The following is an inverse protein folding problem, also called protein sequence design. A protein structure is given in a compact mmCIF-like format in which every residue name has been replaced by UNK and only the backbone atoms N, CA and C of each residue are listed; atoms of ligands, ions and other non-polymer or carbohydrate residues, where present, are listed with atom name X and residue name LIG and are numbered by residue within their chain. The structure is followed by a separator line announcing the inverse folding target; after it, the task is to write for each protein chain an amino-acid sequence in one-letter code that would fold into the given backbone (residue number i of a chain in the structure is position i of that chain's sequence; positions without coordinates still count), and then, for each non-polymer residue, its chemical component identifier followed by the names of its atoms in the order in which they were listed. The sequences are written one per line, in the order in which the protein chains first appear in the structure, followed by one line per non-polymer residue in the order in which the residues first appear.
data_IF_822944069702
#
_entry.id   IF_822944069702
#
_cell.length_a   1.000
_cell.length_b   1.000
_cell.length_c   1.000
_cell.angle_alpha   90.00
_cell.angle_beta   90.00
_cell.angle_gamma   90.00
#
_symmetry.space_group_name_H-M   'P 1'
#
loop_
_entity.id
_entity.type
_entity.pdbx_description
1 polymer ?
#
# COMPACT_ATOMS: atom_id res chain seq x y z
N UNK A 1 -48.76 -40.84 -34.09
CA UNK A 1 -48.62 -39.92 -32.96
C UNK A 1 -47.93 -40.04 -31.68
N UNK A 2 -48.59 -40.85 -30.84
CA UNK A 2 -47.89 -40.90 -29.65
C UNK A 2 -46.64 -41.32 -29.74
N UNK A 3 -46.19 -42.06 -30.00
CA UNK A 3 -44.42 -42.38 -30.14
C UNK A 3 -43.24 -41.20 -30.44
N UNK A 4 -44.07 -39.80 -31.97
CA UNK A 4 -43.26 -39.39 -32.19
C UNK A 4 -43.00 -38.69 -31.22
N UNK A 5 -44.24 -38.27 -30.49
CA UNK A 5 -44.27 -36.98 -29.59
C UNK A 5 -43.43 -37.58 -28.78
N UNK A 6 -43.42 -38.46 -28.10
CA UNK A 6 -42.18 -39.47 -26.87
C UNK A 6 -40.76 -38.77 -27.61
N UNK A 7 -40.65 -39.10 -28.87
CA UNK A 7 -38.90 -38.48 -28.76
C UNK A 7 -39.20 -37.29 -29.32
N UNK A 8 -39.89 -36.20 -29.22
CA UNK A 8 -39.57 -34.83 -29.20
C UNK A 8 -39.59 -34.54 -27.78
N UNK A 9 -40.35 -35.15 -26.92
CA UNK A 9 -39.98 -34.87 -24.99
C UNK A 9 -39.19 -35.37 -25.45
N UNK A 10 -38.31 -36.44 -25.25
CA UNK A 10 -37.03 -37.07 -25.49
C UNK A 10 -35.58 -35.94 -25.57
N UNK A 11 -35.82 -35.35 -26.68
CA UNK A 11 -34.81 -34.40 -26.79
C UNK A 11 -35.15 -32.53 -26.08
N UNK A 12 -36.66 -33.05 -26.01
CA UNK A 12 -36.35 -31.34 -24.70
C UNK A 12 -35.68 -32.02 -23.64
N UNK A 13 -36.12 -33.04 -22.88
CA UNK A 13 -35.05 -34.06 -21.84
C UNK A 13 -33.74 -33.45 -22.26
N UNK A 14 -32.94 -33.92 -23.29
CA UNK A 14 -31.76 -33.61 -23.44
C UNK A 14 -31.13 -32.20 -23.90
N UNK A 15 -32.12 -31.69 -24.06
CA UNK A 15 -32.17 -30.17 -24.24
C UNK A 15 -32.08 -29.69 -22.96
N UNK A 16 -32.54 -29.70 -21.70
CA UNK A 16 -32.95 -29.33 -20.25
C UNK A 16 -31.27 -30.27 -19.38
N UNK A 17 -30.82 -31.47 -19.82
CA UNK A 17 -30.17 -31.91 -18.81
C UNK A 17 -29.17 -30.93 -19.75
N UNK A 18 -28.42 -30.87 -21.12
CA UNK A 18 -27.41 -30.25 -21.44
C UNK A 18 -27.46 -28.61 -20.61
N UNK A 19 -28.37 -27.76 -20.96
CA UNK A 19 -28.78 -27.00 -19.71
C UNK A 19 -28.45 -27.03 -18.26
N UNK A 20 -28.65 -27.82 -17.51
CA UNK A 20 -28.56 -27.96 -16.02
C UNK A 20 -26.54 -28.58 -16.38
N UNK A 21 -26.32 -29.26 -17.43
CA UNK A 21 -24.81 -29.37 -17.28
C UNK A 21 -23.94 -28.08 -17.38
N UNK A 22 -24.54 -27.45 -18.44
CA UNK A 22 -23.72 -25.87 -19.07
C UNK A 22 -23.97 -25.25 -17.64
N UNK A 23 -24.89 -24.98 -16.95
CA UNK A 23 -24.96 -23.92 -16.05
C UNK A 23 -24.29 -24.56 -14.29
N UNK A 24 -24.47 -25.82 -14.18
CA UNK A 24 -23.23 -26.65 -13.33
C UNK A 24 -21.95 -26.27 -14.10
N UNK A 25 -21.62 -26.38 -15.11
CA UNK A 25 -19.99 -26.36 -15.54
C UNK A 25 -19.50 -24.99 -15.33
N UNK A 26 -20.77 -23.85 -15.32
CA UNK A 26 -20.31 -22.45 -15.07
C UNK A 26 -20.32 -22.29 -13.61
N UNK A 27 -20.85 -22.87 -12.98
CA UNK A 27 -20.64 -22.29 -11.23
C UNK A 27 -21.57 -21.22 -10.73
N UNK A 28 -22.67 -21.02 -11.70
CA UNK A 28 -23.18 -20.31 -12.25
C UNK A 28 -23.52 -18.84 -10.77
N UNK A 29 -23.11 -17.96 -10.51
CA UNK A 29 -23.34 -16.65 -10.19
C UNK A 29 -24.47 -15.62 -10.99
N UNK A 30 -25.92 -15.74 -10.37
CA UNK A 30 -26.49 -14.47 -11.25
C UNK A 30 -25.78 -13.27 -10.78
N UNK A 31 -25.48 -12.64 -11.78
CA UNK A 31 -24.52 -11.14 -11.71
C UNK A 31 -26.52 -10.02 -11.86
N UNK A 32 -26.70 -9.53 -10.60
CA UNK A 32 -27.32 -8.60 -10.49
C UNK A 32 -26.81 -7.39 -10.85
N UNK A 33 -27.60 -6.59 -11.82
CA UNK A 33 -26.99 -5.28 -12.45
C UNK A 33 -25.77 -5.29 -13.50
N UNK A 34 -25.74 -5.87 -14.59
CA UNK A 34 -25.25 -5.87 -15.76
C UNK A 34 -26.50 -5.77 -17.04
N UNK A 35 -26.19 -4.17 -17.68
CA UNK A 35 -27.16 -3.98 -19.04
C UNK A 35 -26.87 -4.89 -20.10
N UNK A 36 -25.70 -5.45 -20.36
CA UNK A 36 -25.40 -6.74 -21.16
C UNK A 36 -26.29 -8.24 -20.86
N UNK A 37 -26.31 -8.45 -22.46
CA UNK A 37 -26.96 -10.03 -22.50
C UNK A 37 -25.79 -10.68 -21.97
N UNK A 38 -25.64 -11.60 -20.83
CA UNK A 38 -24.58 -12.40 -20.64
C UNK A 38 -24.05 -13.37 -21.76
N UNK A 39 -22.79 -13.79 -21.90
CA UNK A 39 -22.62 -14.73 -22.88
C UNK A 39 -23.39 -15.98 -23.06
N UNK A 40 -23.58 -16.18 -20.99
CA UNK A 40 -23.64 -17.82 -20.93
C UNK A 40 -25.54 -17.60 -21.37
N UNK A 41 -26.10 -16.64 -21.94
CA UNK A 41 -27.55 -16.16 -21.83
C UNK A 41 -27.51 -16.79 -23.81
N UNK A 42 -26.59 -15.90 -24.49
CA UNK A 42 -26.30 -16.74 -25.88
C UNK A 42 -26.19 -18.40 -25.82
N UNK A 43 -25.38 -18.80 -25.28
CA UNK A 43 -25.04 -19.87 -25.16
C UNK A 43 -26.25 -21.09 -24.45
N UNK A 44 -26.75 -20.85 -23.89
CA UNK A 44 -28.47 -20.88 -23.13
C UNK A 44 -29.55 -21.17 -24.48
N UNK A 45 -28.88 -20.25 -25.52
CA UNK A 45 -30.34 -20.42 -26.39
C UNK A 45 -29.88 -21.00 -27.80
N UNK A 46 -28.19 -21.13 -27.83
CA UNK A 46 -27.65 -22.12 -28.53
C UNK A 46 -28.40 -23.52 -28.11
N UNK A 47 -28.06 -23.78 -26.93
CA UNK A 47 -28.60 -25.18 -26.38
C UNK A 47 -29.87 -25.27 -26.67
N UNK A 48 -31.34 -24.62 -26.57
CA UNK A 48 -32.37 -24.56 -26.95
C UNK A 48 -32.80 -24.67 -28.66
N UNK A 49 -31.92 -23.71 -29.33
CA UNK A 49 -31.99 -24.22 -30.88
C UNK A 49 -31.71 -25.39 -31.19
N UNK A 50 -30.54 -26.01 -30.53
CA UNK A 50 -30.32 -27.60 -30.79
C UNK A 50 -31.46 -28.30 -30.64
N UNK A 51 -32.50 -28.09 -29.54
CA UNK A 51 -33.51 -29.23 -29.62
C UNK A 51 -33.93 -29.64 -31.04
N UNK A 52 -34.00 -28.79 -31.80
CA UNK A 52 -34.88 -28.66 -33.19
C UNK A 52 -34.12 -30.12 -34.13
N UNK A 53 -32.51 -30.37 -34.05
CA UNK A 53 -31.72 -30.88 -34.51
C UNK A 53 -31.79 -32.43 -34.40
N UNK A 54 -31.33 -32.30 -32.79
CA UNK A 54 -31.49 -33.67 -31.80
C UNK A 54 -32.77 -34.24 -32.35
N UNK A 55 -34.07 -33.91 -32.37
CA UNK A 55 -35.35 -34.02 -32.82
C UNK A 55 -35.28 -35.07 -33.99
N UNK A 56 -34.85 -34.52 -35.22
CA UNK A 56 -34.81 -35.14 -36.27
C UNK A 56 -33.47 -36.16 -36.31
N UNK A 57 -32.50 -36.14 -35.55
CA UNK A 57 -31.51 -36.89 -35.36
C UNK A 57 -31.97 -38.35 -34.88
N UNK A 58 -33.13 -38.42 -33.59
CA UNK A 58 -33.75 -39.27 -33.51
C UNK A 58 -34.84 -39.90 -33.93
N UNK A 59 -35.24 -39.51 -34.64
CA UNK A 59 -35.95 -39.80 -35.66
C UNK A 59 -35.90 -40.78 -36.81
N UNK A 60 -34.57 -40.03 -37.27
CA UNK A 60 -33.70 -40.80 -38.19
C UNK A 60 -33.86 -42.30 -37.34
N UNK A 61 -33.06 -41.90 -36.21
CA UNK A 61 -32.70 -43.29 -35.73
C UNK A 61 -34.31 -44.08 -34.85
N UNK A 62 -34.74 -43.70 -34.38
CA UNK A 62 -36.24 -44.72 -34.47
C UNK A 62 -36.54 -45.23 -35.78
N UNK A 63 -36.06 -44.28 -36.91
CA UNK A 63 -36.97 -45.30 -38.13
C UNK A 63 -35.71 -46.28 -38.60
N UNK A 64 -34.61 -45.96 -38.92
CA UNK A 64 -33.28 -47.20 -38.98
C UNK A 64 -33.33 -47.95 -38.36
N UNK A 65 -33.51 -48.22 -36.94
CA UNK A 65 -33.17 -48.75 -35.79
C UNK A 65 -35.15 -49.87 -35.57
N UNK A 66 -36.10 -49.46 -36.46
CA UNK A 66 -37.08 -50.04 -36.05
C UNK A 66 -37.66 -49.83 -34.37
N UNK A 67 -37.48 -48.93 -34.04
CA UNK A 67 -37.88 -48.17 -33.00
C UNK A 67 -37.21 -49.30 -32.11
N UNK A 68 -36.31 -49.80 -32.03
CA UNK A 68 -35.16 -50.40 -30.87
C UNK A 68 -35.13 -49.25 -30.01
N UNK A 69 -34.92 -49.64 -28.53
CA UNK A 69 -35.22 -48.58 -27.15
C UNK A 69 -33.72 -48.88 -26.80
N UNK A 70 -32.67 -49.30 -27.12
CA UNK A 70 -31.36 -49.36 -26.54
C UNK A 70 -31.13 -48.59 -27.81
N UNK A 71 -31.29 -48.55 -29.01
CA UNK A 71 -30.06 -47.37 -30.02
C UNK A 71 -30.39 -45.83 -29.72
N UNK A 72 -31.81 -45.63 -29.11
CA UNK A 72 -32.71 -44.72 -28.87
C UNK A 72 -31.70 -44.08 -27.54
N UNK A 73 -31.45 -45.39 -26.51
CA UNK A 73 -31.39 -44.82 -25.65
C UNK A 73 -29.35 -43.92 -26.12
N UNK A 74 -28.78 -44.78 -26.15
CA UNK A 74 -27.50 -44.85 -26.71
C UNK A 74 -27.16 -43.54 -27.70
N UNK A 75 -27.77 -42.87 -28.52
CA UNK A 75 -28.44 -41.94 -29.39
C UNK A 75 -28.67 -41.40 -28.65
N UNK A 76 -29.31 -40.51 -27.48
CA UNK A 76 -29.35 -40.10 -26.73
C UNK A 76 -28.27 -39.34 -25.45
N UNK A 77 -27.60 -40.41 -24.96
CA UNK A 77 -26.36 -40.35 -24.49
C UNK A 77 -25.29 -40.06 -25.29
N UNK A 78 -24.87 -40.18 -26.35
CA UNK A 78 -24.49 -39.82 -27.11
C UNK A 78 -24.28 -37.85 -27.53
N UNK A 79 -26.03 -37.43 -27.60
CA UNK A 79 -26.06 -36.31 -28.31
C UNK A 79 -25.81 -35.48 -26.90
N UNK A 80 -26.48 -35.87 -25.79
CA UNK A 80 -26.12 -35.13 -24.50
C UNK A 80 -24.38 -35.33 -24.27
N UNK A 81 -23.56 -36.09 -24.64
CA UNK A 81 -22.23 -35.72 -24.30
C UNK A 81 -21.82 -34.91 -25.88
N UNK A 82 -21.87 -35.03 -26.88
CA UNK A 82 -21.43 -34.36 -27.79
C UNK A 82 -22.08 -32.88 -27.36
N UNK A 83 -23.41 -32.54 -27.43
CA UNK A 83 -23.99 -30.81 -26.67
C UNK A 83 -22.62 -30.43 -26.22
N UNK A 84 -22.40 -31.23 -24.55
CA UNK A 84 -21.85 -30.61 -23.46
C UNK A 84 -20.40 -30.41 -23.71
N UNK A 85 -19.52 -31.10 -25.07
CA UNK A 85 -18.20 -31.20 -25.05
C UNK A 85 -18.14 -29.63 -25.97
N UNK A 86 -19.08 -29.71 -27.85
CA UNK A 86 -19.82 -28.73 -27.76
C UNK A 86 -19.63 -27.59 -27.02
N UNK A 87 -20.55 -27.41 -26.48
CA UNK A 87 -20.38 -26.18 -25.12
C UNK A 87 -19.40 -25.73 -24.47
N UNK A 88 -18.98 -26.80 -24.10
CA UNK A 88 -17.26 -26.83 -23.03
C UNK A 88 -16.44 -25.94 -23.64
N UNK A 89 -15.94 -25.93 -24.75
CA UNK A 89 -15.09 -25.44 -25.58
C UNK A 89 -15.66 -23.97 -26.77
N UNK A 90 -16.16 -23.59 -26.00
CA UNK A 90 -16.92 -22.16 -26.43
C UNK A 90 -15.95 -20.81 -25.82
N UNK A 91 -15.49 -20.32 -26.78
CA UNK A 91 -14.56 -19.09 -26.52
C UNK A 91 -14.98 -18.43 -24.89
N UNK A 92 -16.70 -18.46 -24.86
CA UNK A 92 -17.56 -17.72 -23.97
C UNK A 92 -17.63 -18.42 -22.86
N UNK A 93 -17.77 -19.71 -22.70
CA UNK A 93 -17.73 -20.61 -22.03
C UNK A 93 -16.30 -20.78 -20.92
N UNK A 94 -15.01 -20.77 -21.63
CA UNK A 94 -13.78 -20.37 -21.28
C UNK A 94 -13.41 -19.59 -20.85
N UNK A 95 -14.06 -18.52 -21.02
CA UNK A 95 -14.05 -17.08 -20.60
C UNK A 95 -14.57 -16.86 -19.32
N UNK A 96 -15.85 -17.44 -19.48
CA UNK A 96 -16.78 -17.21 -18.09
C UNK A 96 -16.09 -18.22 -17.02
N UNK A 97 -15.65 -19.53 -17.05
CA UNK A 97 -15.01 -20.34 -16.12
C UNK A 97 -13.54 -19.31 -15.97
N UNK A 98 -12.74 -18.85 -16.59
CA UNK A 98 -11.67 -17.96 -16.09
C UNK A 98 -12.24 -16.57 -15.58
N UNK A 99 -13.18 -16.22 -15.56
CA UNK A 99 -13.56 -14.89 -14.95
C UNK A 99 -13.96 -15.73 -13.35
N UNK A 100 -14.71 -16.99 -13.30
CA UNK A 100 -14.77 -17.50 -11.83
C UNK A 100 -13.61 -18.12 -11.16
N UNK A 101 -13.00 -18.50 -12.09
CA UNK A 101 -12.21 -18.93 -10.85
C UNK A 101 -10.42 -17.74 -10.73
N UNK A 102 -10.76 -16.61 -11.49
CA UNK A 102 -10.10 -15.36 -11.10
C UNK A 102 -10.66 -14.73 -9.83
N UNK A 103 -12.27 -14.69 -10.12
CA UNK A 103 -12.97 -14.15 -8.64
C UNK A 103 -12.82 -14.90 -7.59
N UNK A 104 -12.83 -16.40 -7.56
CA UNK A 104 -12.37 -17.19 -6.61
C UNK A 104 -11.00 -16.97 -5.85
N UNK A 105 -10.51 -17.06 -6.42
CA UNK A 105 -9.30 -16.69 -6.04
C UNK A 105 -8.97 -15.38 -5.36
N UNK A 106 -9.66 -14.21 -6.22
CA UNK A 106 -9.53 -12.86 -5.39
C UNK A 106 -10.18 -12.68 -4.09
N UNK A 107 -11.50 -13.51 -4.08
CA UNK A 107 -11.91 -13.83 -2.56
C UNK A 107 -11.03 -14.43 -1.74
N UNK A 108 -11.01 -15.76 -2.34
CA UNK A 108 -9.97 -16.42 -0.84
C UNK A 108 -8.42 -15.88 -0.56
N UNK A 109 -8.18 -14.49 -2.16
CA UNK A 109 -6.82 -13.66 -1.30
C UNK A 109 -7.04 -12.62 -0.29
N UNK A 110 -5.93 -12.39 0.43
CA UNK A 110 -6.04 -12.22 1.83
C UNK A 110 -6.40 -10.52 1.17
N UNK A 111 -6.56 -9.60 2.08
CA UNK A 111 -7.06 -7.85 1.72
C UNK A 111 -6.74 -7.28 3.03
N UNK A 112 -6.36 -5.96 2.71
CA UNK A 112 -6.36 -4.72 3.88
C UNK A 112 -6.57 -3.88 3.69
N UNK A 113 -7.89 -2.80 4.31
CA UNK A 113 -8.12 -1.54 4.44
C UNK A 113 -6.95 -0.68 4.43
N UNK A 114 -6.52 0.13 3.31
CA UNK A 114 -5.02 1.05 3.38
C UNK A 114 -5.23 1.97 1.87
N UNK A 115 -4.83 2.76 1.87
CA UNK A 115 -4.59 3.81 0.73
C UNK A 115 -2.86 3.61 0.22
N UNK A 116 -2.44 4.18 -0.81
CA UNK A 116 -1.28 4.78 -1.34
C UNK A 116 -1.09 5.83 -1.02
N UNK A 117 0.05 6.47 -1.04
CA UNK A 117 0.43 7.76 -1.12
C UNK A 117 1.97 7.98 -1.82
N UNK A 118 2.50 9.39 -1.24
CA UNK A 118 3.53 9.63 -1.82
C UNK A 118 4.28 10.79 -1.30
N UNK A 119 5.71 10.29 -1.09
CA UNK A 119 6.13 11.41 0.25
C UNK A 119 7.40 11.79 -0.41
N UNK A 120 7.83 12.57 -0.25
CA UNK A 120 8.78 13.47 -0.75
C UNK A 120 9.52 14.62 0.44
N UNK A 121 11.04 14.45 0.23
CA UNK A 121 11.90 15.49 1.02
C UNK A 121 11.23 16.62 0.81
N UNK A 122 11.15 17.46 1.83
CA UNK A 122 10.87 19.03 2.08
C UNK A 122 12.08 19.66 1.09
N UNK A 123 11.36 20.56 0.42
CA UNK A 123 12.06 21.60 -0.69
C UNK A 123 12.46 20.72 -2.23
N UNK A 124 12.24 19.46 -2.26
CA UNK A 124 12.57 18.93 -3.67
C UNK A 124 11.53 18.03 -4.20
N UNK A 125 10.82 19.02 -4.77
CA UNK A 125 9.45 18.63 -5.13
C UNK A 125 9.62 17.89 -6.62
N UNK A 126 8.64 17.01 -6.75
CA UNK A 126 8.22 15.75 -8.21
C UNK A 126 6.82 15.94 -8.78
N UNK A 127 7.27 15.66 -9.85
CA UNK A 127 5.51 15.35 -10.16
C UNK A 127 5.49 13.51 -10.80
N UNK A 128 4.60 12.81 -10.33
CA UNK A 128 4.52 11.93 -11.27
C UNK A 128 4.06 12.03 -12.98
N UNK A 129 4.49 10.72 -13.49
CA UNK A 129 4.25 11.17 -14.77
C UNK A 129 3.16 9.46 -15.31
N UNK A 130 2.60 9.40 -16.41
CA UNK A 130 1.95 8.71 -16.64
C UNK A 130 1.91 7.56 -16.47
N UNK A 131 1.35 6.06 -16.19
CA UNK A 131 1.67 4.98 -16.09
C UNK A 131 2.00 4.45 -14.23
N UNK A 132 2.54 5.19 -13.51
CA UNK A 132 2.44 5.54 -12.06
C UNK A 132 1.74 4.81 -11.24
N UNK A 133 2.01 3.62 -10.95
CA UNK A 133 0.82 2.88 -10.07
C UNK A 133 1.64 1.50 -9.06
N UNK A 134 1.22 1.40 -7.77
CA UNK A 134 1.01 0.33 -7.79
C UNK A 134 0.53 -0.87 -8.86
N UNK A 135 0.78 -2.01 -8.38
CA UNK A 135 0.05 -3.01 -9.86
C UNK A 135 -0.14 -3.89 -9.01
N UNK A 136 -1.64 -5.16 -8.89
CA UNK A 136 -2.51 -5.89 -8.05
C UNK A 136 -2.70 -7.24 -9.30
N UNK A 137 -1.74 -7.98 -8.82
CA UNK A 137 -1.97 -8.73 -10.33
C UNK A 137 -3.41 -9.94 -10.47
N UNK A 138 -3.86 -9.73 -8.90
CA UNK A 138 -4.74 -10.37 -8.66
C UNK A 138 -6.52 -9.59 -8.42
N UNK A 139 -7.49 -9.27 -9.22
CA UNK A 139 -8.73 -8.52 -9.43
C UNK A 139 -9.61 -9.32 -9.30
N UNK A 140 -10.88 -8.88 -8.47
CA UNK A 140 -12.11 -8.88 -8.71
C UNK A 140 -13.06 -8.43 -9.45
N UNK A 141 -14.49 -8.18 -9.72
CA UNK A 141 -15.34 -7.83 -10.29
C UNK A 141 -15.37 -6.30 -9.47
N UNK A 142 -15.16 -6.63 -8.92
CA UNK A 142 -15.57 -5.10 -7.83
C UNK A 142 -14.32 -4.81 -7.08
N UNK A 143 -12.86 -5.49 -7.67
CA UNK A 143 -11.80 -4.66 -6.82
C UNK A 143 -11.81 -2.73 -7.03
N UNK A 144 -11.54 -2.52 -5.64
CA UNK A 144 -11.27 -1.23 -5.30
C UNK A 144 -10.29 -0.33 -6.43
N UNK A 145 -10.27 0.80 -7.09
CA UNK A 145 -9.38 1.39 -7.82
C UNK A 145 -8.80 1.97 -6.93
N UNK A 146 -7.40 1.79 -6.96
CA UNK A 146 -6.23 2.60 -6.35
C UNK A 146 -5.47 3.43 -7.24
N UNK A 147 -5.72 4.80 -7.26
CA UNK A 147 -4.53 5.49 -8.15
C UNK A 147 -3.25 6.37 -7.56
N UNK A 148 -2.42 6.41 -8.66
CA UNK A 148 -1.31 7.44 -7.75
C UNK A 148 -2.30 9.12 -8.63
N UNK A 149 -1.83 10.01 -8.02
CA UNK A 149 -2.36 11.42 -8.66
C UNK A 149 -1.13 11.67 -9.37
N UNK A 150 -1.26 11.92 -10.89
CA UNK A 150 -0.18 12.24 -11.73
C UNK A 150 -0.37 13.55 -12.29
N UNK A 151 -1.46 13.98 -12.15
CA UNK A 151 -2.18 15.06 -12.61
C UNK A 151 -1.37 17.12 -11.64
N UNK A 152 -0.48 16.52 -10.41
CA UNK A 152 -0.33 16.94 -9.56
C UNK A 152 1.16 17.55 -8.85
N UNK A 153 1.92 18.45 -8.14
CA UNK A 153 3.28 18.41 -7.66
C UNK A 153 3.25 17.56 -6.56
N UNK A 154 4.01 16.99 -5.86
CA UNK A 154 4.45 16.60 -4.86
C UNK A 154 5.36 17.13 -4.65
N UNK A 155 5.28 17.82 -3.11
CA UNK A 155 5.99 18.71 -2.17
C UNK A 155 6.00 18.49 -0.92
N UNK A 156 5.84 17.32 -0.11
CA UNK A 156 5.87 17.02 0.99
C UNK A 156 6.87 16.70 2.41
N UNK A 157 6.50 16.15 3.54
CA UNK A 157 7.82 16.06 4.11
C UNK A 157 7.89 14.45 4.12
N UNK A 158 9.49 14.23 4.01
CA UNK A 158 10.01 13.00 4.36
C UNK A 158 9.29 11.74 5.56
N UNK A 159 8.72 10.80 4.89
CA UNK A 159 8.27 9.93 5.80
C UNK A 159 6.81 10.23 5.80
N UNK A 160 5.86 11.36 5.76
CA UNK A 160 4.72 11.93 5.50
C UNK A 160 4.21 11.90 4.11
N UNK A 161 3.12 10.86 3.88
CA UNK A 161 2.88 10.58 2.83
C UNK A 161 1.29 11.63 2.31
N UNK A 162 1.37 12.80 1.12
CA UNK A 162 0.01 12.82 0.92
C UNK A 162 -0.87 11.41 0.12
N UNK A 163 -1.87 11.17 1.09
CA UNK A 163 -2.38 10.09 0.07
C UNK A 163 -3.22 10.01 -0.64
N UNK A 164 -4.01 9.04 -1.70
CA UNK A 164 -4.28 9.42 -3.27
C UNK A 164 -5.35 8.90 -3.44
N UNK A 165 -5.91 8.67 -4.54
CA UNK A 165 -7.32 8.21 -4.44
C UNK A 165 -7.82 6.62 -4.24
N UNK A 166 -8.56 6.29 -3.67
CA UNK A 166 -9.26 5.25 -2.70
C UNK A 166 -10.88 4.99 -3.89
N UNK A 167 -11.03 4.19 -4.57
CA UNK A 167 -12.80 4.71 -5.26
C UNK A 167 -13.81 3.75 -4.25
N UNK A 168 -13.52 3.58 -3.06
CA UNK A 168 -14.74 3.23 -1.99
C UNK A 168 -13.96 3.08 -0.71
N UNK A 169 -14.78 3.60 0.45
CA UNK A 169 -14.28 4.04 1.65
C UNK A 169 -14.46 2.89 2.56
N UNK A 170 -14.89 1.40 2.06
CA UNK A 170 -15.26 0.85 2.88
C UNK A 170 -14.78 -0.71 2.29
N UNK A 171 -14.02 -1.00 1.21
CA UNK A 171 -13.49 -2.31 1.01
C UNK A 171 -11.98 -2.30 1.07
N UNK A 172 -11.69 -3.86 1.75
CA UNK A 172 -10.14 -4.30 1.54
C UNK A 172 -10.08 -4.70 -0.47
N UNK A 173 -7.93 -4.09 0.25
CA UNK A 173 -7.77 -4.18 -1.19
C UNK A 173 -6.67 -5.20 -1.05
N UNK A 174 -6.55 -6.13 -2.15
CA UNK A 174 -4.96 -7.21 -2.00
C UNK A 174 -4.05 -6.56 -2.44
N UNK A 175 -3.07 -6.54 -1.33
CA UNK A 175 -1.70 -6.45 -1.27
C UNK A 175 -1.03 -6.18 -2.79
N UNK A 176 -0.48 -4.94 -3.26
CA UNK A 176 0.42 -4.59 -4.64
C UNK A 176 1.79 -5.43 -4.96
N UNK A 177 2.05 -6.31 -5.73
CA UNK A 177 2.73 -7.47 -6.33
C UNK A 177 3.90 -6.67 -6.55
N UNK A 178 3.98 -5.16 -7.07
CA UNK A 178 4.62 -4.26 -8.14
C UNK A 178 4.66 -2.96 -7.71
N UNK A 179 5.33 -2.36 -8.24
CA UNK A 179 5.72 -0.38 -8.05
C UNK A 179 5.95 -0.17 -9.61
N UNK A 180 5.28 0.53 -9.94
CA UNK A 180 5.78 1.28 -11.55
C UNK A 180 5.60 2.53 -11.48
N UNK A 181 6.93 3.57 -11.35
CA UNK A 181 7.38 4.93 -10.84
C UNK A 181 7.90 5.37 -12.13
N UNK A 182 7.02 6.35 -12.82
CA UNK A 182 7.85 7.31 -13.53
C UNK A 182 7.78 8.86 -13.05
N UNK A 183 8.28 9.29 -12.87
CA UNK A 183 8.46 11.01 -12.40
C UNK A 183 9.61 11.89 -13.26
N UNK A 184 9.43 13.21 -12.43
CA UNK A 184 9.77 14.30 -12.85
C UNK A 184 11.03 15.08 -11.60
N UNK A 185 11.54 14.93 -11.55
CA UNK A 185 12.71 16.04 -10.52
C UNK A 185 12.60 17.55 -11.24
N UNK A 186 12.09 18.41 -10.59
CA UNK A 186 11.99 19.67 -10.86
C UNK A 186 13.28 19.55 -10.23
N UNK A 187 14.19 19.85 -9.43
CA UNK A 187 15.26 20.66 -8.60
C UNK A 187 16.48 19.84 -9.48
N UNK A 188 16.42 18.89 -9.81
CA UNK A 188 17.44 18.13 -10.96
C UNK A 188 17.57 17.81 -12.75
N UNK A 189 15.73 18.98 -13.02
CA UNK A 189 15.79 18.43 -14.37
C UNK A 189 15.87 17.13 -14.79
N UNK A 190 15.28 16.18 -14.54
CA UNK A 190 15.57 15.21 -14.76
C UNK A 190 14.21 14.14 -14.52
N UNK A 191 13.95 13.03 -15.81
CA UNK A 191 13.32 12.06 -15.62
C UNK A 191 13.78 10.49 -14.88
N UNK A 192 13.15 9.95 -13.95
CA UNK A 192 13.47 9.03 -13.53
C UNK A 192 12.49 7.66 -14.19
N UNK A 193 12.73 6.34 -13.73
CA UNK A 193 11.52 5.28 -13.88
C UNK A 193 12.21 4.48 -12.61
N UNK A 194 11.46 3.68 -11.93
CA UNK A 194 11.41 2.44 -10.64
C UNK A 194 10.62 1.16 -11.52
N UNK A 195 10.86 0.05 -11.81
CA UNK A 195 10.11 -0.63 -11.89
C UNK A 195 10.94 -2.21 -11.14
N UNK A 196 10.08 -2.42 -9.51
CA UNK A 196 10.13 -3.48 -8.67
C UNK A 196 9.12 -4.60 -8.27
N UNK A 197 9.37 -5.23 -7.70
CA UNK A 197 8.67 -6.46 -7.34
C UNK A 197 8.01 -5.91 -5.70
N UNK A 198 7.10 -5.93 -5.27
CA UNK A 198 7.05 -5.62 -3.63
C UNK A 198 6.86 -7.20 -2.61
N UNK A 199 7.37 -7.10 -1.75
CA UNK A 199 7.49 -8.09 -0.71
C UNK A 199 6.23 -8.30 -0.13
N UNK A 200 4.98 -8.71 -0.32
CA UNK A 200 3.88 -9.11 0.17
C UNK A 200 4.05 -9.76 0.93
N UNK A 201 4.92 -10.54 1.49
CA UNK A 201 4.56 -11.41 2.82
C UNK A 201 5.18 -10.38 3.82
N UNK A 202 6.33 -9.32 3.84
CA UNK A 202 6.82 -8.43 4.81
C UNK A 202 5.35 -7.48 5.19
N UNK A 203 5.10 -6.82 4.07
CA UNK A 203 3.52 -6.13 4.25
C UNK A 203 2.63 -6.74 4.59
N UNK A 204 2.52 -7.79 4.66
CA UNK A 204 1.39 -8.57 5.52
C UNK A 204 1.82 -9.05 6.56
N UNK A 205 2.71 -8.84 7.03
CA UNK A 205 3.51 -9.16 8.62
C UNK A 205 3.02 -8.25 9.25
N UNK A 206 3.34 -6.64 8.63
CA UNK A 206 3.03 -6.01 9.51
C UNK A 206 1.70 -5.18 9.48
N UNK A 207 0.73 -5.42 8.23
CA UNK A 207 -0.70 -5.20 8.64
C UNK A 207 -1.22 -6.08 9.79
N UNK A 208 -1.10 -7.47 9.88
CA UNK A 208 -1.10 -8.68 11.01
C UNK A 208 -1.27 -8.26 12.06
N UNK A 209 -0.03 -7.75 12.49
CA UNK A 209 0.95 -7.42 13.61
C UNK A 209 0.50 -6.12 14.14
N UNK A 210 0.01 -5.07 13.58
CA UNK A 210 -0.10 -3.69 14.20
C UNK A 210 0.39 -3.15 15.18
N UNK A 211 -0.24 -2.48 15.71
CA UNK A 211 0.93 -1.56 16.50
C UNK A 211 -0.31 -1.11 17.67
N UNK A 212 0.25 -0.36 19.24
CA UNK A 212 -0.46 0.51 20.25
C UNK A 212 -0.19 1.99 19.49
N UNK A 213 -1.70 2.27 19.72
CA UNK A 213 -2.16 3.99 19.94
C UNK A 213 -2.50 4.43 20.78
N UNK A 214 -2.64 5.74 21.30
CA UNK A 214 -3.78 6.57 22.44
C UNK A 214 -4.76 7.20 21.11
N UNK A 215 -5.84 6.68 21.55
CA UNK A 215 -6.88 7.59 20.68
C UNK A 215 -7.61 9.04 21.33
N UNK A 216 -7.38 8.40 22.76
CA UNK A 216 -7.98 9.41 23.52
C UNK A 216 -6.72 11.27 23.69
N UNK A 217 -5.66 11.05 23.60
CA UNK A 217 -4.90 11.96 23.47
C UNK A 217 -4.36 12.06 25.03
N UNK A 218 -5.24 11.53 26.12
CA UNK A 218 -5.33 11.93 27.09
C UNK A 218 -4.38 10.29 28.12
N UNK A 219 -3.86 9.50 27.57
CA UNK A 219 -2.83 8.25 28.03
C UNK A 219 -4.28 7.44 28.62
N UNK A 220 -5.60 7.75 28.23
CA UNK A 220 -6.62 6.73 28.97
C UNK A 220 -6.75 5.78 28.22
N UNK A 221 -6.95 5.44 26.87
CA UNK A 221 -7.59 4.42 26.19
C UNK A 221 -6.38 4.13 25.01
N UNK A 222 -5.12 3.53 25.65
CA UNK A 222 -3.97 3.03 24.94
C UNK A 222 -4.69 1.35 23.83
N UNK A 223 -5.06 1.31 22.78
CA UNK A 223 -5.43 0.30 22.05
C UNK A 223 -4.69 0.34 21.14
N UNK A 224 -4.36 -1.14 20.63
CA UNK A 224 -4.04 -1.77 19.19
C UNK A 224 -5.22 -1.34 18.02
N UNK A 225 -4.17 -1.11 16.79
CA UNK A 225 -5.01 -0.52 15.89
C UNK A 225 -3.87 -1.16 14.69
N UNK A 226 -4.39 -0.92 13.19
CA UNK A 226 -3.65 -1.80 12.32
C UNK A 226 -3.34 -0.10 11.14
N UNK A 227 -1.90 -0.57 10.45
CA UNK A 227 -1.68 0.50 9.68
C UNK A 227 -3.14 0.68 8.64
N UNK A 228 -3.09 1.60 7.75
CA UNK A 228 -3.73 1.81 6.80
C UNK A 228 -3.24 2.50 5.82
N UNK A 229 -1.78 2.72 5.40
CA UNK A 229 -1.09 2.99 4.39
C UNK A 229 0.26 2.71 4.11
N UNK A 230 0.28 2.80 2.47
CA UNK A 230 1.57 2.14 1.97
C UNK A 230 2.38 3.64 1.47
N UNK A 231 3.31 3.86 1.57
CA UNK A 231 3.68 5.63 1.36
C UNK A 231 5.29 5.22 0.55
N UNK A 232 5.13 6.05 -0.71
CA UNK A 232 6.48 5.84 -1.38
C UNK A 232 6.86 6.97 -1.26
N UNK A 233 8.44 6.97 -0.39
CA UNK A 233 9.29 8.43 -0.52
C UNK A 233 10.09 8.26 -1.76
N UNK A 234 10.22 9.28 -2.77
CA UNK A 234 10.82 9.77 -3.72
C UNK A 234 11.82 10.76 -3.53
N UNK A 235 12.92 10.60 -3.42
CA UNK A 235 14.56 11.35 -2.55
C UNK A 235 15.11 11.85 -4.06
N UNK A 236 16.16 13.13 -4.09
CA UNK A 236 16.66 13.71 -4.92
C UNK A 236 17.74 12.29 -5.70
N UNK A 237 18.52 11.85 -6.90
CA UNK A 237 19.16 10.98 -7.26
C UNK A 237 18.33 10.01 -7.57
N UNK A 238 16.76 9.38 -7.39
CA UNK A 238 16.44 8.44 -7.94
C UNK A 238 16.50 7.58 -6.77
N UNK A 239 17.01 8.34 -5.57
CA UNK A 239 16.22 6.98 -4.36
C UNK A 239 14.95 7.11 -3.82
N UNK A 240 14.01 5.80 -3.87
CA UNK A 240 12.87 5.53 -3.09
C UNK A 240 13.32 4.56 -2.14
N UNK A 241 11.94 4.74 -0.93
CA UNK A 241 11.73 4.16 -0.13
C UNK A 241 10.33 3.82 0.17
N UNK A 242 9.91 2.50 0.81
CA UNK A 242 8.55 2.01 0.83
C UNK A 242 8.44 2.48 1.84
N UNK A 243 7.31 2.82 2.89
CA UNK A 243 6.94 2.61 4.39
C UNK A 243 5.57 2.04 4.34
N UNK A 244 5.27 1.65 5.65
CA UNK A 244 4.37 1.14 5.59
C UNK A 244 3.89 2.29 6.81
N UNK A 245 2.54 2.69 6.86
CA UNK A 245 2.03 3.93 7.79
C UNK A 245 0.89 3.77 8.33
N UNK A 246 0.65 4.64 9.62
CA UNK A 246 -0.47 4.57 10.16
C UNK A 246 -0.73 5.88 11.21
N UNK A 247 -1.73 5.68 11.75
CA UNK A 247 -1.66 7.44 13.24
C UNK A 247 -0.24 7.08 13.93
N UNK A 248 0.72 8.09 14.20
CA UNK A 248 1.82 8.18 14.69
C UNK A 248 3.02 6.71 14.50
N UNK A 249 2.60 6.24 13.63
CA UNK A 249 3.53 4.64 13.28
C UNK A 249 3.60 4.23 12.20
N UNK A 250 5.12 4.86 11.41
CA UNK A 250 5.32 4.34 10.13
C UNK A 250 6.88 3.94 10.15
N UNK A 251 6.90 2.88 9.26
CA UNK A 251 8.05 1.69 9.08
C UNK A 251 8.34 1.74 7.80
N UNK A 252 9.93 1.37 8.24
CA UNK A 252 10.54 1.35 6.55
C UNK A 252 10.20 -0.15 6.38
N UNK A 253 9.93 -0.28 4.74
CA UNK A 253 9.25 -1.30 4.64
C UNK A 253 11.10 -1.68 3.23
N UNK A 254 11.28 -1.48 2.41
CA UNK A 254 12.44 -1.48 1.65
C UNK A 254 12.91 -0.40 0.97
N UNK A 255 14.14 -0.14 0.21
CA UNK A 255 14.47 0.58 -0.82
C UNK A 255 15.14 0.56 -1.95
N UNK A 256 15.13 1.36 -2.97
CA UNK A 256 15.02 1.00 -3.81
C UNK A 256 15.82 2.08 -4.99
N UNK A 257 16.78 1.85 -5.92
CA UNK A 257 17.42 3.05 -6.78
C UNK A 257 17.05 2.71 -7.96
N UNK A 258 16.15 3.94 -8.68
CA UNK A 258 16.04 4.10 -9.90
C UNK A 258 16.67 4.65 -11.01
N UNK A 259 16.36 4.45 -11.84
CA UNK A 259 17.08 4.95 -13.35
C UNK A 259 16.57 6.44 -13.91
N UNK A 260 17.55 6.62 -14.73
CA UNK A 260 17.16 7.42 -15.27
C UNK A 260 16.44 7.70 -16.90
N UNK A 261 15.00 8.00 -17.09
CA UNK A 261 14.90 7.98 -18.38
C UNK A 261 15.81 8.41 -19.39
N UNK A 262 16.08 7.85 -20.56
CA UNK A 262 16.72 8.36 -21.70
C UNK A 262 15.70 9.35 -22.47
N UNK A 263 16.49 10.03 -23.15
CA UNK A 263 15.68 10.69 -23.90
C UNK A 263 14.72 10.77 -24.75
N UNK A 264 15.46 9.38 -25.83
CA UNK A 264 14.51 9.45 -26.44
C UNK A 264 12.89 8.10 -26.43
N UNK A 265 12.99 7.94 -24.65
CA UNK A 265 11.63 7.12 -24.42
C UNK A 265 11.16 8.18 -23.44
N UNK A 266 11.04 9.65 -23.50
CA UNK A 266 10.40 10.77 -22.97
C UNK A 266 8.95 10.56 -23.44
N UNK A 267 8.84 10.72 -24.50
CA UNK A 267 7.71 10.94 -25.72
C UNK A 267 6.56 9.76 -25.22
N UNK A 268 6.78 8.91 -24.43
CA UNK A 268 6.65 7.28 -23.79
C UNK A 268 5.57 8.23 -22.68
N UNK A 269 5.89 8.84 -22.28
CA UNK A 269 5.53 9.20 -20.79
C UNK A 269 4.75 10.98 -21.27
N UNK A 270 4.00 11.62 -20.04
CA UNK A 270 3.72 12.56 -20.45
C UNK A 270 4.56 13.89 -19.88
N UNK A 271 5.17 14.10 -20.69
CA UNK A 271 6.40 15.38 -20.20
C UNK A 271 5.73 16.08 -19.76
N UNK A 272 6.83 16.65 -18.70
CA UNK A 272 5.97 18.15 -17.85
C UNK A 272 6.30 19.21 -18.68
N UNK A 273 5.63 20.47 -19.07
CA UNK A 273 5.84 21.31 -19.75
C UNK A 273 7.00 22.79 -19.32
N UNK A 274 7.85 23.37 -19.87
CA UNK A 274 8.55 24.01 -19.66
C UNK A 274 8.06 25.19 -18.76
N UNK A 275 6.44 25.47 -19.08
CA UNK A 275 6.45 26.84 -18.35
C UNK A 275 5.68 26.03 -17.15
N UNK A 276 5.14 25.04 -16.67
CA UNK A 276 5.19 24.76 -15.29
C UNK A 276 6.30 24.10 -14.56
N UNK A 277 7.68 24.08 -15.16
CA UNK A 277 9.00 24.12 -14.76
C UNK A 277 9.04 25.35 -13.98
N UNK A 278 9.10 26.22 -15.12
CA UNK A 278 9.02 27.57 -14.20
C UNK A 278 8.65 28.02 -12.88
N UNK A 279 7.28 27.88 -13.24
CA UNK A 279 6.19 28.07 -11.95
C UNK A 279 6.98 27.44 -11.10
N UNK A 280 6.91 26.37 -10.74
CA UNK A 280 7.47 25.52 -9.89
C UNK A 280 9.12 25.98 -9.39
N UNK A 281 9.66 26.06 -9.74
CA UNK A 281 10.89 26.64 -9.25
C UNK A 281 11.09 28.00 -8.64
N UNK A 282 9.97 28.92 -9.94
CA UNK A 282 10.13 30.30 -8.99
C UNK A 282 9.22 30.78 -8.09
N UNK A 283 8.42 29.54 -7.41
CA UNK A 283 7.51 29.60 -6.07
C UNK A 283 8.24 29.54 -4.92
N UNK A 284 8.95 30.59 -4.42
CA UNK A 284 9.78 31.03 -3.32
C UNK A 284 9.11 31.29 -1.90
N UNK A 285 7.74 31.09 -1.69
CA UNK A 285 6.74 31.92 -1.02
C UNK A 285 5.89 30.68 0.09
N UNK A 286 6.74 30.97 1.21
CA UNK A 286 6.05 30.65 2.65
C UNK A 286 4.67 30.75 2.84
N UNK A 287 3.86 31.34 2.48
CA UNK A 287 2.42 31.90 2.28
C UNK A 287 1.07 31.82 1.64
N UNK A 288 0.50 30.37 1.34
CA UNK A 288 -1.10 30.82 0.40
C UNK A 288 -1.42 31.98 -1.05
N UNK A 289 -1.10 30.80 -2.08
CA UNK A 289 -1.91 30.61 -2.75
C UNK A 289 -1.90 29.42 -3.77
N UNK A 290 -0.93 28.10 -3.44
CA UNK A 290 -0.85 26.79 -3.61
C UNK A 290 -1.14 26.19 -5.42
N UNK A 291 -0.05 25.11 -5.25
CA UNK A 291 -0.32 23.98 -5.87
C UNK A 291 1.00 23.04 -5.66
N UNK A 292 0.66 22.06 -4.36
CA UNK A 292 -0.20 22.06 -2.89
C UNK A 292 0.86 22.38 -2.12
N UNK A 293 1.11 23.54 -1.03
CA UNK A 293 1.67 24.54 -0.09
C UNK A 293 2.96 23.52 0.10
N UNK A 294 4.18 24.14 -0.83
CA UNK A 294 4.84 24.17 -0.94
C UNK A 294 6.79 24.84 -0.31
N UNK A 295 7.13 24.32 0.08
CA UNK A 295 8.81 25.27 0.70
C UNK A 295 9.72 24.79 -0.31
N UNK A 296 10.07 25.55 -1.37
CA UNK A 296 11.19 25.19 -1.92
C UNK A 296 12.71 25.83 -1.03
N UNK A 297 13.16 24.78 -0.48
CA UNK A 297 14.15 24.89 0.18
C UNK A 297 15.13 24.29 -0.98
N UNK A 298 16.64 25.39 -1.11
CA UNK A 298 17.46 25.05 -1.86
C UNK A 298 17.66 25.04 -3.36
N UNK A 299 16.56 25.57 -3.87
CA UNK A 299 16.67 25.64 -5.15
C UNK A 299 18.53 26.62 -5.73
N UNK A 300 18.81 26.46 -6.50
CA UNK A 300 20.85 26.96 -6.85
C UNK A 300 21.42 26.53 -5.56
N UNK A 301 21.08 25.73 -4.46
CA UNK A 301 22.19 24.82 -3.76
C UNK A 301 22.66 23.79 -4.09
N UNK A 302 23.72 23.16 -4.19
CA UNK A 302 24.03 21.51 -4.26
C UNK A 302 22.95 20.73 -3.39
N UNK A 303 22.55 19.93 -4.31
CA UNK A 303 21.40 18.81 -3.85
C UNK A 303 22.18 17.50 -3.27
N UNK A 304 22.23 16.85 -1.79
CA UNK A 304 22.95 16.37 -1.45
C UNK A 304 21.98 15.01 -1.22
N UNK A 305 22.79 14.56 -2.95
CA UNK A 305 22.14 13.58 -3.39
C UNK A 305 22.66 12.15 -2.46
N UNK A 306 21.75 11.09 -2.17
CA UNK A 306 22.13 9.82 -1.24
C UNK A 306 22.07 10.20 -0.06
N UNK A 307 21.67 11.47 0.77
CA UNK A 307 21.43 11.53 2.36
C UNK A 307 20.25 11.03 2.73
N UNK A 308 19.05 10.84 2.07
CA UNK A 308 17.79 9.75 2.64
C UNK A 308 18.25 8.36 2.81
N UNK A 309 18.97 7.83 1.66
CA UNK A 309 19.25 6.38 1.86
C UNK A 309 20.83 5.69 2.39
N UNK A 310 21.35 6.85 2.72
CA UNK A 310 22.52 6.39 3.70
C UNK A 310 22.99 7.30 4.91
N UNK A 311 22.99 8.84 4.99
CA UNK A 311 23.43 9.25 6.08
C UNK A 311 22.02 9.06 7.08
N UNK A 312 20.96 9.17 6.58
CA UNK A 312 19.76 9.07 7.71
C UNK A 312 19.17 7.77 8.16
N UNK A 313 19.67 6.71 7.13
CA UNK A 313 19.61 5.54 7.52
C UNK A 313 20.52 4.90 8.52
N UNK A 314 21.92 5.80 8.55
CA UNK A 314 23.30 4.88 9.79
C UNK A 314 22.25 4.53 10.74
N UNK A 315 22.07 3.56 11.56
CA UNK A 315 21.65 2.55 12.65
C UNK A 315 23.20 2.86 13.93
N UNK A 316 22.45 3.39 14.97
CA UNK A 316 23.26 3.44 16.31
C UNK A 316 22.85 2.34 17.30
N UNK A 317 23.82 1.68 18.59
CA UNK A 317 23.53 0.90 19.42
C UNK A 317 22.65 2.29 20.81
N UNK A 318 21.93 2.47 20.59
CA UNK A 318 20.97 3.16 21.61
C UNK A 318 19.92 2.73 22.31
N UNK A 319 19.66 3.73 23.62
CA UNK A 319 18.19 3.58 24.25
C UNK A 319 18.04 5.30 24.35
N UNK A 320 16.52 5.54 24.76
CA UNK A 320 16.22 6.97 25.78
C UNK A 320 15.96 6.08 27.22
N UNK A 321 16.83 7.30 28.00
CA UNK A 321 16.70 7.00 29.62
C UNK A 321 15.76 7.99 30.08
N UNK A 322 14.80 8.24 31.26
CA UNK A 322 13.95 9.43 31.35
C UNK A 322 14.57 9.27 33.15
N UNK A 323 14.63 10.24 33.83
CA UNK A 323 14.45 10.22 35.22
C UNK A 323 12.95 10.37 35.89
N UNK A 324 12.83 8.98 36.50
CA UNK A 324 11.29 9.13 36.99
C UNK A 324 10.69 10.95 37.93
N UNK A 325 9.92 11.01 36.85
CA UNK A 325 8.90 12.51 37.93
C UNK A 325 8.02 11.86 38.96
N UNK A 326 8.07 10.78 39.20
CA UNK A 326 6.86 10.23 39.87
C UNK A 326 5.12 10.18 38.70
N UNK A 327 5.56 10.25 37.99
CA UNK A 327 4.23 10.12 36.65
C UNK A 327 3.42 8.55 37.01
N UNK A 328 1.98 9.10 36.67
CA UNK A 328 1.44 7.93 36.84
C UNK A 328 0.92 7.12 35.10
N UNK A 329 1.07 8.18 34.20
CA UNK A 329 1.17 7.16 33.33
C UNK A 329 1.98 8.24 31.94
N UNK A 330 2.59 7.48 31.11
CA UNK A 330 3.70 8.38 30.05
C UNK A 330 3.57 8.10 28.64
N UNK A 331 3.82 8.53 27.65
CA UNK A 331 3.79 8.11 26.08
C UNK A 331 5.15 9.07 25.94
N UNK A 332 6.10 7.89 24.93
CA UNK A 332 6.94 8.59 24.22
C UNK A 332 7.32 8.52 22.58
N UNK A 333 7.21 9.64 22.26
CA UNK A 333 7.09 9.45 20.72
C UNK A 333 8.49 10.14 20.19
N UNK A 334 8.91 9.42 18.86
CA UNK A 334 10.05 9.12 18.36
C UNK A 334 9.83 9.85 16.91
N UNK A 335 10.61 10.44 16.60
CA UNK A 335 10.24 10.71 14.27
C UNK A 335 12.22 10.94 13.95
N UNK A 336 11.63 10.07 13.13
CA UNK A 336 13.32 9.90 12.53
C UNK A 336 13.84 10.33 11.42
N UNK A 337 15.20 10.78 11.17
CA UNK A 337 15.31 11.35 10.12
C UNK A 337 15.25 10.44 8.52
N UNK A 338 15.27 8.96 8.74
CA UNK A 338 14.59 8.02 7.57
C UNK A 338 13.19 8.22 7.26
N UNK A 339 12.56 9.14 7.56
CA UNK A 339 11.38 8.83 7.69
C UNK A 339 9.78 8.21 8.67
N UNK A 340 10.62 7.33 9.56
CA UNK A 340 10.35 6.27 10.51
C UNK A 340 9.54 7.59 11.32
N UNK A 341 8.41 6.65 11.92
CA UNK A 341 8.17 7.10 13.37
C UNK A 341 7.35 6.12 14.38
N UNK A 342 7.33 5.92 15.70
CA UNK A 342 6.61 5.31 16.48
C UNK A 342 6.52 5.66 17.59
N UNK A 343 5.61 5.23 18.53
CA UNK A 343 5.22 5.37 20.17
C UNK A 343 5.37 4.65 20.88
N UNK A 344 5.67 4.76 22.21
CA UNK A 344 6.05 4.08 23.34
C UNK A 344 5.11 4.48 24.19
N UNK A 345 4.70 3.05 25.39
CA UNK A 345 3.69 3.90 26.24
C UNK A 345 3.95 3.14 27.59
N UNK A 346 3.89 3.97 28.81
CA UNK A 346 4.08 3.51 30.13
C UNK A 346 5.74 2.55 30.39
N UNK A 347 5.90 1.19 30.60
CA UNK A 347 6.32 0.32 31.26
C UNK A 347 7.35 -0.12 29.47
N UNK A 348 6.77 0.31 28.66
CA UNK A 348 7.42 0.13 27.24
C UNK A 348 8.57 1.41 27.48
N UNK A 349 8.70 2.27 27.67
CA UNK A 349 9.71 3.81 28.11
C UNK A 349 10.35 3.08 28.89
N UNK A 350 10.13 2.36 30.44
CA UNK A 350 11.02 2.46 31.28
C UNK A 350 11.85 0.96 31.13
N UNK A 351 11.59 -0.30 30.36
CA UNK A 351 11.96 -1.22 29.55
C UNK A 351 12.60 -1.30 28.54
N UNK A 352 13.09 -0.16 27.53
CA UNK A 352 13.27 0.30 26.74
C UNK A 352 14.96 -0.23 26.96
N UNK A 353 14.95 -0.97 25.72
CA UNK A 353 16.41 -1.88 25.52
C UNK A 353 17.41 -1.54 24.24
N UNK A 354 18.61 -0.99 24.62
CA UNK A 354 19.50 -1.13 23.38
C UNK A 354 19.13 -1.68 22.18
N UNK A 355 19.39 -0.61 21.07
CA UNK A 355 18.86 -1.46 19.70
C UNK A 355 19.63 -0.74 18.80
N UNK A 356 20.23 -1.48 17.73
CA UNK A 356 20.56 -0.65 16.53
C UNK A 356 19.70 -0.07 15.60
N UNK A 357 19.58 1.34 15.94
CA UNK A 357 18.52 2.31 15.31
C UNK A 357 18.66 3.72 14.97
N UNK A 358 18.19 4.13 14.03
CA UNK A 358 18.23 5.04 13.12
C UNK A 358 18.19 6.32 14.49
N UNK A 359 18.63 7.62 13.86
CA UNK A 359 18.50 8.82 15.04
C UNK A 359 17.34 9.48 14.46
N UNK A 360 16.64 10.23 16.09
CA UNK A 360 15.85 10.79 15.80
C UNK A 360 16.19 12.33 15.63
N UNK A 361 15.37 12.63 14.58
CA UNK A 361 15.16 14.29 14.79
C UNK A 361 14.26 14.79 15.63
N UNK A 362 13.73 14.15 16.36
CA UNK A 362 12.33 14.71 17.14
C UNK A 362 11.78 14.01 18.28
N UNK A 363 11.86 14.04 19.11
CA UNK A 363 11.56 13.52 20.29
C UNK A 363 10.32 14.03 21.26
N UNK A 364 9.30 13.61 21.14
CA UNK A 364 7.96 13.88 22.55
C UNK A 364 8.62 12.98 23.81
N UNK A 365 8.18 13.85 24.84
CA UNK A 365 7.39 13.33 26.41
C UNK A 365 6.33 13.55 27.16
N UNK A 366 5.48 12.76 26.97
CA UNK A 366 3.84 13.20 27.46
C UNK A 366 3.60 12.24 28.71
N UNK A 367 3.70 12.84 29.78
CA UNK A 367 3.10 12.19 31.10
C UNK A 367 1.92 13.18 31.82
N UNK A 368 1.34 12.61 32.89
CA UNK A 368 0.75 12.43 33.71
C UNK A 368 1.08 12.73 34.67
N UNK A 369 0.91 14.05 35.66
CA UNK A 369 1.41 13.62 37.53
C UNK A 369 0.24 14.95 37.72
N UNK A 370 -0.14 14.23 39.17
CA UNK A 370 -1.10 14.97 40.16
C UNK A 370 -2.45 14.96 39.03
N UNK A 371 -2.71 14.84 37.89
CA UNK A 371 -4.00 14.79 37.14
C UNK A 371 -3.53 15.93 36.08
N UNK A 372 -2.56 16.14 36.28
CA UNK A 372 -1.84 17.26 35.28
C UNK A 372 -1.63 16.59 33.87
N UNK A 373 -1.04 17.35 32.86
CA UNK A 373 -0.57 17.05 32.03
C UNK A 373 0.38 17.51 31.51
N UNK A 374 1.83 16.89 31.15
CA UNK A 374 2.90 17.56 30.97
C UNK A 374 3.37 17.16 29.01
N UNK A 375 3.96 17.97 29.09
CA UNK A 375 4.50 17.95 27.31
C UNK A 375 5.98 18.19 26.92
N UNK A 376 6.69 17.44 26.94
CA UNK A 376 8.49 17.78 26.75
C UNK A 376 8.51 17.50 24.88
N UNK A 377 8.93 18.47 24.44
CA UNK A 377 9.27 18.44 23.02
C UNK A 377 10.77 19.50 22.79
N UNK A 378 11.44 17.82 21.91
CA UNK A 378 12.73 17.97 21.48
C UNK A 378 12.65 18.25 20.19
N UNK A 379 13.98 19.00 19.61
CA UNK A 379 13.99 18.77 18.14
C UNK A 379 15.88 19.25 18.17
N UNK A 380 16.11 17.91 17.21
CA UNK A 380 17.43 18.04 17.51
C UNK A 380 18.44 18.91 16.41
N UNK A 381 19.01 19.31 16.56
CA UNK A 381 19.89 19.77 14.87
C UNK A 381 20.41 18.78 14.34
N UNK A 382 20.35 18.49 12.95
CA UNK A 382 20.93 17.59 12.45
C UNK A 382 22.65 17.13 12.23
N UNK A 383 23.34 18.02 12.05
CA UNK A 383 24.50 18.16 12.03
C UNK A 383 25.18 17.50 13.63
N UNK A 384 24.85 18.24 14.59
CA UNK A 384 25.28 17.79 16.04
C UNK A 384 25.13 16.80 16.08
N UNK A 385 23.54 16.28 16.18
CA UNK A 385 23.37 15.01 16.73
C UNK A 385 24.15 14.14 16.12
N UNK A 386 24.18 14.14 14.71
CA UNK A 386 24.82 13.21 13.86
C UNK A 386 26.46 13.19 13.82
N UNK A 387 27.66 13.86 14.09
CA UNK A 387 28.52 14.55 14.60
C UNK A 387 28.66 14.01 16.28
N UNK A 388 27.74 14.07 17.15
CA UNK A 388 27.84 13.18 18.75
C UNK A 388 28.19 11.89 18.73
N UNK A 389 27.06 11.14 17.85
CA UNK A 389 27.11 9.74 17.90
C UNK A 389 27.79 9.34 16.91
N UNK A 390 28.82 9.99 15.74
CA UNK A 390 30.00 9.34 15.03
C UNK A 390 31.17 9.41 16.45
N UNK A 391 31.01 10.58 17.25
CA UNK A 391 32.35 10.67 17.73
C UNK A 391 32.11 9.69 19.04
N UNK A 392 31.23 9.32 19.46
CA UNK A 392 30.64 8.46 20.56
C UNK A 392 31.08 6.91 19.84
N UNK A 393 30.47 6.44 18.74
CA UNK A 393 30.48 5.50 18.05
C UNK A 393 31.19 5.17 16.84
N UNK A 394 32.15 5.74 16.70
CA UNK A 394 33.31 5.98 15.33
C UNK A 394 33.40 4.73 14.22
N UNK A 395 33.01 4.75 13.18
CA UNK A 395 32.95 3.96 12.47
C UNK A 395 31.85 2.44 12.41
N UNK A 396 30.58 3.48 12.71
CA UNK A 396 29.54 2.65 13.29
C UNK A 396 30.02 1.26 14.18
N UNK A 397 30.72 1.21 15.09
CA UNK A 397 31.02 0.84 16.11
C UNK A 397 29.69 0.36 17.43
N UNK A 398 29.55 -0.50 17.42
CA UNK A 398 28.69 -1.70 18.39
C UNK A 398 28.98 -0.92 19.85
N UNK A 399 28.76 0.34 20.15
CA UNK A 399 29.06 1.14 21.07
C UNK A 399 27.36 1.54 21.94
N UNK A 400 27.35 1.42 23.24
CA UNK A 400 26.31 1.44 23.43
C UNK A 400 26.02 2.83 24.42
N UNK A 401 24.80 3.67 23.91
CA UNK A 401 24.80 5.26 24.56
C UNK A 401 23.34 5.30 24.20
N UNK A 402 23.50 6.64 25.65
CA UNK A 402 22.04 6.82 26.15
C UNK A 402 21.72 7.46 25.70
N UNK A 403 20.58 7.95 24.76
CA UNK A 403 20.18 9.53 25.00
C UNK A 403 19.00 9.91 26.93
N UNK A 404 19.56 10.64 27.10
CA UNK A 404 19.48 11.01 28.75
C UNK A 404 18.82 12.07 28.72
N UNK A 405 17.48 11.98 29.22
CA UNK A 405 16.14 13.10 29.16
C UNK A 405 16.57 13.37 31.28
N UNK A 406 16.85 14.46 31.32
CA UNK A 406 16.26 15.08 32.94
C UNK A 406 15.53 15.93 33.00
N UNK A 407 14.17 15.79 33.34
CA UNK A 407 13.16 16.74 33.65
C UNK A 407 13.71 17.37 35.50
N UNK A 408 13.44 18.33 35.44
CA UNK A 408 13.69 19.05 36.84
C UNK A 408 12.60 19.07 37.62
N UNK A 409 12.84 18.61 39.00
CA UNK A 409 11.87 18.67 40.41
C UNK A 409 10.30 19.64 39.99
N UNK A 410 10.68 20.94 39.62
CA UNK A 410 9.82 21.47 39.41
C UNK A 410 8.65 22.01 38.64
N UNK A 411 9.26 21.00 37.20
CA UNK A 411 8.77 20.24 36.28
C UNK A 411 8.35 21.63 35.07
N UNK A 412 9.40 22.35 34.99
CA UNK A 412 9.46 23.63 34.12
C UNK A 412 10.48 24.10 33.57
N UNK A 413 12.03 22.77 33.31
CA UNK A 413 13.01 22.62 32.72
C UNK A 413 13.27 21.31 32.37
N UNK A 414 14.02 21.24 31.43
CA UNK A 414 14.46 19.78 30.84
C UNK A 414 15.77 20.10 30.31
N UNK A 415 16.68 19.33 30.32
CA UNK A 415 17.98 18.63 29.75
C UNK A 415 18.08 17.57 28.86
N UNK A 416 18.89 17.28 28.14
CA UNK A 416 19.31 16.56 27.22
C UNK A 416 20.85 16.11 27.31
N UNK A 417 21.45 14.85 27.66
CA UNK A 417 22.42 14.37 26.94
C UNK A 417 23.13 13.53 26.84
N UNK A 418 24.00 13.63 26.23
CA UNK A 418 24.16 12.04 25.35
C UNK A 418 25.53 11.16 26.33
N UNK A 419 25.21 9.84 27.09
CA UNK A 419 26.29 9.39 27.59
C UNK A 419 26.51 8.07 27.38
N UNK A 420 27.98 7.32 27.21
CA UNK A 420 28.21 6.00 26.62
C UNK A 420 29.77 6.14 27.79
N UNK A 421 29.94 4.91 28.05
CA UNK A 421 30.89 4.82 29.14
C UNK A 421 30.96 5.98 29.99
N UNK A 422 32.31 6.71 29.94
CA UNK A 422 33.06 7.37 30.76
C UNK A 422 32.56 9.11 30.31
N UNK A 423 32.28 9.07 29.11
CA UNK A 423 31.79 10.01 27.98
C UNK A 423 30.60 10.22 28.41
N UNK A 424 30.23 12.41 28.60
CA UNK A 424 28.94 12.66 28.34
C UNK A 424 29.26 14.18 27.80
N UNK A 425 28.61 13.99 26.38
CA UNK A 425 28.02 15.27 25.15
C UNK A 425 26.82 15.85 25.55
N UNK A 426 27.24 17.01 26.15
CA UNK A 426 26.30 17.82 26.28
C UNK A 426 25.63 18.29 24.22
N UNK A 427 24.35 18.59 24.13
CA UNK A 427 23.74 19.70 22.99
C UNK A 427 23.40 20.78 23.06
N UNK A 428 24.56 21.62 22.30
CA UNK A 428 24.48 23.38 22.28
C UNK A 428 23.43 23.81 20.87
N UNK A 429 23.20 22.97 20.03
CA UNK A 429 22.16 23.33 19.02
C UNK A 429 21.12 23.39 18.74
N UNK A 430 20.83 22.04 20.03
CA UNK A 430 19.07 22.03 19.69
C UNK A 430 17.95 22.83 19.53
N UNK A 431 16.93 22.60 18.17
CA UNK A 431 16.51 23.92 17.90
C UNK A 431 15.55 24.02 18.61
N UNK A 432 14.76 23.02 19.39
CA UNK A 432 13.87 23.44 20.68
C UNK A 432 14.36 22.24 21.60
N UNK A 433 13.87 22.98 22.78
CA UNK A 433 14.17 22.28 24.17
C UNK A 433 13.09 23.04 24.66
N UNK A 434 11.75 22.49 25.25
CA UNK A 434 10.67 23.12 26.15
C UNK A 434 9.85 22.06 26.54
N UNK A 435 9.18 22.32 27.84
CA UNK A 435 8.11 21.81 28.57
C UNK A 435 6.88 22.72 28.56
N UNK A 436 5.48 22.10 28.55
CA UNK A 436 4.50 22.19 28.46
C UNK A 436 3.70 21.96 29.60
N UNK A 437 2.86 22.65 30.64
CA UNK A 437 1.94 22.02 31.14
C UNK A 437 0.48 22.50 30.82
N UNK A 438 -0.40 21.44 31.07
CA UNK A 438 -1.91 21.97 30.63
C UNK A 438 -2.90 22.26 31.90
#
# INVERSE_FOLDING_TARGET
MKYYFKIFLLSIGIGIINTILFLFSLQFQIIEHSSYIPGEAITALKILAAIIPQTIILFIVAFISKKDQLAIAITSGILIVTCFILNWDTDTAAEGRRKFNKEQIFISTEKYDYQQGISTPEGYPIKLLSRSEFTIAIEGQNTPATLLETNKVYSETWGNGDTTFKSSDAADIVLPDRLELFWYSFLENKYYTLSTKLNKTQISQYFKKGYKVDRSGNLDKISSTNYQELIVGIAPGGDVVLWISGPYNTKELEVFKADLIDEKDKDVYTIVEKDEIKKVLSDTCTCKNNIQYRQIVNNGKPIPIGIWTNKYRKKYNWKAAINSVGQTKSEMGFRFFNGERYELFNEEIAKMKYQKEVLPYYLSYKFIKNKKRYEVHLEFDEDEIFSHFEKLAPNNSNELIDIVLNINSNLNQVTIQLHSKDRTLNFEKMKSVEIYAD
#
